data_IF_357045162083
#
_entry.id   IF_357045162083
#
_cell.length_a   1.000
_cell.length_b   1.000
_cell.length_c   1.000
_cell.angle_alpha   90.00
_cell.angle_beta   90.00
_cell.angle_gamma   90.00
#
_symmetry.space_group_name_H-M   'P 1'
#
loop_
_entity.id
_entity.type
_entity.pdbx_description
1 polymer ?
#
# COMPACT_ATOMS: atom_id res chain seq x y z
N UNK A 1 14.82 1.55 4.53
CA UNK A 1 13.91 1.03 5.42
C UNK A 1 12.22 2.68 5.76
N UNK A 2 11.80 2.13 4.38
CA UNK A 2 10.93 3.67 4.44
C UNK A 2 10.09 3.29 5.81
N UNK A 3 9.93 4.32 7.09
CA UNK A 3 9.24 4.79 8.00
C UNK A 3 8.11 5.82 7.30
N UNK A 4 8.49 6.90 6.80
CA UNK A 4 7.81 7.42 6.71
C UNK A 4 7.67 7.93 4.71
N UNK A 5 6.34 8.66 4.88
CA UNK A 5 6.31 8.73 2.79
C UNK A 5 5.41 10.36 3.03
N UNK A 6 5.69 11.18 1.66
CA UNK A 6 4.52 11.99 1.61
C UNK A 6 3.47 11.01 0.47
N UNK A 7 2.60 11.36 0.40
CA UNK A 7 1.15 10.34 0.15
C UNK A 7 0.56 11.79 0.07
N UNK A 8 -0.03 12.41 -1.32
CA UNK A 8 -1.20 13.60 -1.79
C UNK A 8 -1.70 13.67 -3.11
N UNK A 9 -1.24 11.88 -3.48
CA UNK A 9 -1.69 11.66 -4.95
C UNK A 9 -3.43 11.33 -4.92
N UNK A 10 -4.05 12.21 -5.89
CA UNK A 10 -5.37 11.88 -5.63
C UNK A 10 -5.83 10.42 -6.41
N UNK A 11 -7.23 9.80 -6.11
CA UNK A 11 -7.55 8.42 -6.62
C UNK A 11 -6.88 8.39 -8.14
N UNK A 12 -7.67 9.23 -9.19
CA UNK A 12 -7.01 9.22 -10.61
C UNK A 12 -5.72 9.26 -10.70
N UNK A 13 -4.27 9.72 -10.03
CA UNK A 13 -3.07 9.70 -9.91
C UNK A 13 -2.50 8.48 -9.17
N UNK A 14 -3.65 7.80 -8.23
CA UNK A 14 -2.99 6.50 -8.04
C UNK A 14 -3.78 5.27 -8.74
N UNK A 15 -4.46 5.35 -10.04
CA UNK A 15 -5.19 4.33 -10.51
C UNK A 15 -4.23 4.31 -11.45
N UNK A 16 -3.46 5.63 -11.92
CA UNK A 16 -2.41 5.73 -12.91
C UNK A 16 -1.33 5.08 -12.83
N UNK A 17 -0.45 5.27 -11.36
CA UNK A 17 0.46 4.92 -11.05
C UNK A 17 0.33 3.07 -10.59
N UNK A 18 -1.22 2.85 -10.75
CA UNK A 18 -1.18 1.06 -10.91
C UNK A 18 -0.74 0.66 -11.62
N UNK A 19 -1.01 1.76 -12.75
CA UNK A 19 -1.81 1.46 -14.51
C UNK A 19 -3.20 0.54 -14.39
N UNK A 20 -4.10 0.92 -13.73
CA UNK A 20 -5.48 0.71 -13.06
C UNK A 20 -6.14 1.76 -14.63
N UNK A 21 -7.10 1.68 -15.48
CA UNK A 21 -8.02 2.37 -16.23
C UNK A 21 -8.30 3.42 -15.47
N UNK A 22 -8.72 4.81 -16.35
CA UNK A 22 -9.11 6.26 -15.82
C UNK A 22 -10.54 6.08 -16.39
N UNK A 23 -11.35 6.77 -16.12
CA UNK A 23 -12.52 7.52 -16.90
C UNK A 23 -11.57 8.57 -17.93
N UNK A 24 -12.37 8.81 -18.54
CA UNK A 24 -11.94 9.86 -19.56
C UNK A 24 -12.64 11.03 -20.02
N UNK A 25 -12.11 12.12 -19.62
CA UNK A 25 -13.17 13.47 -19.72
C UNK A 25 -14.04 13.72 -20.62
N UNK A 26 -14.09 13.18 -21.28
CA UNK A 26 -15.64 13.50 -22.99
C UNK A 26 -16.99 13.17 -22.59
N UNK A 27 -17.69 12.74 -21.08
CA UNK A 27 -18.72 12.35 -20.55
C UNK A 27 -19.25 13.50 -19.63
N UNK A 28 -19.10 14.78 -19.75
CA UNK A 28 -20.20 15.77 -19.03
C UNK A 28 -19.27 16.01 -17.75
N UNK A 29 -18.24 17.11 -17.92
CA UNK A 29 -17.93 17.79 -16.45
C UNK A 29 -17.15 16.98 -15.35
N UNK A 30 -17.21 15.56 -14.84
CA UNK A 30 -16.27 14.93 -14.05
C UNK A 30 -15.00 14.72 -14.28
N UNK A 31 -13.79 15.18 -14.03
CA UNK A 31 -12.69 15.18 -14.45
C UNK A 31 -12.37 13.75 -13.91
N UNK A 32 -11.03 13.12 -14.65
CA UNK A 32 -10.36 11.67 -14.97
C UNK A 32 -10.62 11.10 -13.36
N UNK A 33 -11.37 9.71 -13.26
CA UNK A 33 -11.09 9.08 -12.05
C UNK A 33 -10.51 7.58 -12.13
N UNK A 34 -10.62 7.20 -11.19
CA UNK A 34 -10.17 5.59 -11.33
C UNK A 34 -11.45 4.88 -11.56
N UNK A 35 -11.60 4.19 -12.86
CA UNK A 35 -12.60 3.08 -13.89
C UNK A 35 -12.47 1.68 -13.07
N UNK A 36 -11.99 1.57 -11.83
CA UNK A 36 -12.04 0.43 -11.29
C UNK A 36 -12.79 0.61 -9.82
N UNK A 37 -13.25 -0.08 -9.06
CA UNK A 37 -14.12 -0.21 -7.59
C UNK A 37 -13.01 0.91 -7.06
N UNK A 38 -13.24 1.48 -6.16
CA UNK A 38 -12.86 2.24 -5.19
C UNK A 38 -13.49 2.14 -3.52
N UNK A 39 -12.27 1.59 -2.94
CA UNK A 39 -13.33 0.90 -1.43
C UNK A 39 -12.64 1.73 -0.85
N UNK A 40 -13.57 2.54 0.67
CA UNK A 40 -13.41 2.89 1.69
C UNK A 40 -12.07 4.25 1.32
N UNK A 41 -12.25 5.15 0.21
CA UNK A 41 -11.10 6.00 -0.02
C UNK A 41 -11.55 6.79 1.03
N UNK A 42 -12.92 7.12 1.80
CA UNK A 42 -13.36 8.10 2.52
C UNK A 42 -11.86 8.51 3.83
N UNK A 43 -11.10 7.03 4.06
CA UNK A 43 -10.61 6.99 5.08
C UNK A 43 -8.95 7.63 5.09
N UNK A 44 -8.85 7.80 3.92
CA UNK A 44 -7.74 8.60 2.84
C UNK A 44 -7.40 9.73 3.61
N UNK A 45 -6.19 10.55 3.93
CA UNK A 45 -6.30 11.91 4.64
C UNK A 45 -4.55 12.31 3.88
N UNK A 46 -4.78 13.13 2.47
CA UNK A 46 -3.13 13.44 2.17
C UNK A 46 -2.59 14.15 2.99
N UNK A 47 -1.16 13.38 3.31
CA UNK A 47 -0.26 14.37 3.87
C UNK A 47 0.98 14.01 2.82
N UNK A 48 1.61 15.35 3.69
CA UNK A 48 3.55 15.52 3.35
C UNK A 48 4.37 14.42 4.17
N UNK A 49 3.65 13.92 5.39
CA UNK A 49 4.52 13.19 6.30
C UNK A 49 3.10 12.36 7.13
N UNK A 50 2.99 10.81 6.15
CA UNK A 50 2.23 9.49 6.79
C UNK A 50 3.51 8.87 7.27
N UNK A 51 2.63 8.13 8.32
CA UNK A 51 3.70 7.41 9.57
C UNK A 51 2.47 5.94 9.00
N UNK A 52 3.17 4.78 9.78
CA UNK A 52 2.48 3.51 9.89
C UNK A 52 1.42 3.83 11.19
N UNK A 53 0.36 3.22 10.56
CA UNK A 53 -0.94 3.52 11.44
C UNK A 53 -1.71 4.94 10.58
N UNK A 54 -1.10 5.23 9.00
CA UNK A 54 -2.18 5.96 8.42
C UNK A 54 -2.90 5.14 7.58
N UNK A 55 -3.83 5.34 7.14
CA UNK A 55 -4.69 5.19 6.04
C UNK A 55 -4.16 5.61 4.45
N UNK A 56 -3.57 4.44 3.62
CA UNK A 56 -3.15 4.86 2.51
C UNK A 56 -4.06 4.75 1.42
N UNK A 57 -3.54 4.43 -0.07
CA UNK A 57 -4.67 3.97 -0.80
C UNK A 57 -4.03 2.74 -1.69
N UNK A 58 -4.48 1.56 -1.76
CA UNK A 58 -3.34 0.58 -1.84
C UNK A 58 -4.52 -0.34 -3.30
N UNK A 59 -3.45 -0.41 -4.72
CA UNK A 59 -3.83 -1.52 -5.23
C UNK A 59 -3.87 -3.08 -5.24
N UNK A 60 -4.64 -3.61 -5.40
CA UNK A 60 -4.77 -4.82 -5.23
C UNK A 60 -6.20 -5.98 -6.23
N UNK A 61 -5.70 -6.91 -6.10
CA UNK A 61 -6.64 -7.92 -7.38
C UNK A 61 -7.61 -8.71 -5.93
N UNK A 62 -9.40 -8.50 -6.49
CA UNK A 62 -10.52 -9.25 -5.46
C UNK A 62 -11.21 -9.69 -6.13
N UNK A 63 -12.02 -10.68 -5.74
CA UNK A 63 -13.04 -11.03 -6.47
C UNK A 63 -14.32 -10.12 -6.10
N UNK A 64 -14.80 -9.61 -7.23
CA UNK A 64 -15.66 -8.77 -7.33
C UNK A 64 -16.99 -9.11 -8.20
N UNK A 65 -18.37 -9.03 -7.61
CA UNK A 65 -19.51 -9.54 -8.47
C UNK A 65 -19.40 -8.73 -9.44
N UNK A 66 -19.60 -9.66 -10.38
CA UNK A 66 -20.03 -9.39 -11.74
C UNK A 66 -18.97 -9.05 -12.75
N UNK A 67 -17.92 -9.50 -12.40
CA UNK A 67 -16.68 -9.38 -12.97
C UNK A 67 -16.26 -10.55 -13.96
N UNK A 68 -17.31 -10.65 -14.99
CA UNK A 68 -16.78 -11.82 -15.82
C UNK A 68 -16.79 -11.77 -17.00
N UNK A 69 -15.46 -11.80 -17.20
CA UNK A 69 -14.61 -11.71 -18.93
C UNK A 69 -15.20 -12.63 -19.49
N UNK A 70 -16.43 -12.54 -20.28
CA UNK A 70 -16.62 -13.31 -21.30
C UNK A 70 -16.75 -14.76 -20.59
N UNK A 71 -17.90 -15.50 -20.36
CA UNK A 71 -19.11 -16.23 -20.66
C UNK A 71 -18.32 -17.43 -19.70
N UNK A 72 -19.39 -17.89 -18.41
CA UNK A 72 -19.37 -18.81 -17.96
C UNK A 72 -19.31 -18.10 -16.06
N UNK A 73 -19.97 -18.51 -15.49
CA UNK A 73 -19.99 -18.26 -13.82
C UNK A 73 -19.15 -19.11 -13.20
N UNK A 74 -18.15 -18.00 -13.30
CA UNK A 74 -16.90 -17.68 -11.63
C UNK A 74 -17.22 -16.70 -11.30
N UNK A 75 -17.04 -16.16 -9.80
CA UNK A 75 -17.25 -14.76 -9.29
C UNK A 75 -15.14 -14.36 -9.71
N UNK A 76 -15.21 -13.32 -10.71
CA UNK A 76 -13.75 -13.02 -11.58
C UNK A 76 -12.79 -12.07 -10.43
N UNK A 77 -11.66 -12.01 -10.19
CA UNK A 77 -10.85 -11.48 -9.98
C UNK A 77 -10.79 -10.18 -10.57
N UNK A 78 -10.90 -9.06 -9.96
CA UNK A 78 -10.96 -7.36 -10.58
C UNK A 78 -10.02 -6.39 -9.84
N UNK A 79 -9.21 -5.98 -10.45
CA UNK A 79 -8.45 -4.66 -9.54
C UNK A 79 -9.27 -4.02 -8.73
N UNK A 80 -9.14 -3.73 -7.91
CA UNK A 80 -9.38 -2.52 -6.92
C UNK A 80 -8.55 -1.62 -6.06
N UNK A 81 -9.05 -0.48 -6.02
CA UNK A 81 -8.12 0.72 -5.30
C UNK A 81 -8.94 0.91 -3.92
N UNK A 82 -8.59 0.18 -2.25
CA UNK A 82 -8.92 -0.07 -1.74
C UNK A 82 -7.95 0.75 -0.31
N UNK A 83 -8.51 1.93 0.36
CA UNK A 83 -8.07 2.28 1.47
C UNK A 83 -7.60 1.27 2.11
N UNK A 84 -6.42 0.84 2.68
CA UNK A 84 -5.89 -0.08 3.84
C UNK A 84 -4.76 0.40 5.29
N UNK A 85 -4.70 0.38 5.94
CA UNK A 85 -3.77 1.05 7.01
C UNK A 85 -2.39 0.65 6.85
N UNK A 86 -1.47 1.15 7.13
CA UNK A 86 0.08 0.51 6.86
C UNK A 86 0.48 0.09 8.00
N UNK A 87 0.92 -1.32 8.17
CA UNK A 87 1.12 -1.79 9.34
C UNK A 87 0.52 -3.15 9.34
N UNK A 88 0.99 -3.96 9.00
CA UNK A 88 0.26 -5.04 8.91
C UNK A 88 -0.16 -5.73 10.30
N UNK A 89 -1.64 -6.15 10.12
CA UNK A 89 -1.89 -6.89 11.15
C UNK A 89 -2.24 -8.32 11.02
N UNK A 90 -1.89 -9.48 10.79
CA UNK A 90 -2.10 -11.11 10.80
C UNK A 90 -3.93 -11.15 11.35
N UNK A 91 -4.26 -11.69 9.72
CA UNK A 91 -5.53 -12.04 10.88
C UNK A 91 -5.84 -13.10 11.90
N UNK A 92 -4.92 -13.84 12.36
CA UNK A 92 -4.44 -14.77 13.32
C UNK A 92 -4.47 -14.09 14.91
N UNK A 93 -4.02 -12.81 14.69
CA UNK A 93 -4.08 -11.71 15.96
C UNK A 93 -4.84 -11.95 17.00
N UNK A 94 -4.81 -11.98 18.12
CA UNK A 94 -5.95 -12.01 19.21
C UNK A 94 -7.20 -10.77 18.70
N UNK A 95 -8.03 -11.15 18.62
CA UNK A 95 -9.58 -9.82 18.24
C UNK A 95 -9.10 -8.79 19.21
N UNK A 96 -9.18 -9.46 20.68
CA UNK A 96 -9.09 -8.13 21.78
C UNK A 96 -8.01 -7.27 21.95
N UNK A 97 -6.94 -8.17 20.88
CA UNK A 97 -5.42 -7.25 21.23
C UNK A 97 -5.45 -5.90 20.37
N UNK A 98 -4.61 -4.59 20.69
CA UNK A 98 -4.66 -3.46 20.29
C UNK A 98 -3.44 -3.75 19.15
N UNK A 99 -3.88 -3.44 17.94
CA UNK A 99 -2.63 -3.47 17.32
C UNK A 99 -1.35 -2.35 17.04
N UNK A 100 -0.14 -3.20 17.19
CA UNK A 100 0.85 -2.19 17.06
C UNK A 100 1.22 -1.98 15.88
N UNK A 101 0.82 -1.11 14.90
CA UNK A 101 0.95 -0.83 13.89
C UNK A 101 2.37 -0.59 13.21
N UNK A 102 3.44 -0.39 14.10
CA UNK A 102 5.22 0.10 13.98
C UNK A 102 5.77 -1.22 13.97
N UNK A 103 4.91 -2.36 14.03
CA UNK A 103 6.06 -3.70 14.37
C UNK A 103 5.85 -4.43 13.23
N UNK A 104 5.38 -3.98 12.04
CA UNK A 104 5.20 -4.96 10.64
C UNK A 104 4.94 -4.06 9.69
N UNK A 105 5.35 -2.67 9.75
CA UNK A 105 4.74 -1.97 8.38
C UNK A 105 5.85 -2.53 7.41
N UNK A 106 7.08 -2.67 7.76
CA UNK A 106 7.74 -3.13 6.97
C UNK A 106 7.92 -4.67 6.84
N UNK A 107 8.49 -5.78 5.35
CA UNK A 107 8.72 -6.94 5.34
C UNK A 107 9.82 -7.34 4.58
N UNK A 108 10.93 -7.87 5.37
CA UNK A 108 12.17 -8.34 4.44
C UNK A 108 12.35 -9.12 3.72
N UNK A 109 12.22 -8.81 2.31
CA UNK A 109 11.96 -9.47 0.63
C UNK A 109 13.07 -10.84 0.89
N UNK A 110 14.17 -11.02 1.49
CA UNK A 110 15.34 -12.12 2.22
C UNK A 110 14.46 -12.76 3.19
N UNK A 111 13.50 -12.63 3.66
CA UNK A 111 12.87 -13.45 4.72
C UNK A 111 11.70 -13.62 4.74
N UNK A 112 10.86 -13.26 4.18
CA UNK A 112 9.25 -12.70 3.50
C UNK A 112 8.87 -14.15 3.67
N UNK A 113 9.64 -15.24 2.47
CA UNK A 113 8.88 -16.61 2.96
C UNK A 113 9.11 -17.87 4.23
N UNK A 114 9.81 -17.47 4.92
CA UNK A 114 9.90 -17.89 5.92
C UNK A 114 9.11 -17.69 7.27
N UNK A 115 8.74 -16.13 7.54
CA UNK A 115 8.35 -16.08 8.58
C UNK A 115 6.34 -16.09 8.26
N UNK A 116 5.51 -16.70 9.15
CA UNK A 116 4.13 -16.96 8.97
C UNK A 116 3.12 -15.91 8.66
N UNK A 117 4.00 -14.60 9.59
CA UNK A 117 2.61 -13.42 9.36
C UNK A 117 2.82 -13.27 7.83
N UNK A 118 3.54 -12.93 6.82
CA UNK A 118 4.20 -12.73 5.87
C UNK A 118 4.12 -14.03 4.21
N UNK A 119 4.21 -15.24 4.86
CA UNK A 119 4.72 -16.33 3.74
C UNK A 119 3.35 -16.58 3.05
N UNK A 120 2.10 -16.46 3.90
CA UNK A 120 0.90 -17.56 3.13
C UNK A 120 0.29 -15.79 2.51
N UNK A 121 0.67 -14.72 2.59
CA UNK A 121 0.27 -13.77 1.63
C UNK A 121 1.10 -13.63 0.61
N UNK A 122 1.94 -14.31 0.35
CA UNK A 122 2.65 -13.71 -1.14
C UNK A 122 1.73 -14.38 -2.41
N UNK A 123 1.36 -15.44 -1.67
CA UNK A 123 0.11 -15.89 -3.28
C UNK A 123 -0.85 -15.52 -3.12
N UNK A 124 -1.76 -15.62 -2.45
CA UNK A 124 -3.21 -14.45 -2.55
C UNK A 124 -3.29 -12.96 -2.39
N UNK A 125 -2.75 -12.36 -1.49
CA UNK A 125 -2.73 -11.18 -0.79
C UNK A 125 -1.82 -10.16 -1.05
N UNK A 126 -1.01 -9.93 -2.34
CA UNK A 126 -0.08 -8.53 -3.08
C UNK A 126 -0.71 -7.86 -3.15
N UNK A 127 -0.28 -6.15 -3.23
CA UNK A 127 -0.89 -5.21 -3.49
C UNK A 127 0.11 -4.08 -3.65
N UNK A 128 0.15 -3.21 -4.37
CA UNK A 128 0.30 -2.27 -4.57
C UNK A 128 0.38 -0.75 -3.56
N UNK A 129 1.24 0.04 -3.46
CA UNK A 129 1.34 0.97 -2.82
C UNK A 129 2.44 2.24 -3.30
N UNK A 130 1.10 3.57 -4.00
CA UNK A 130 1.74 4.65 -4.45
C UNK A 130 1.87 5.77 -3.71
N UNK A 131 3.32 6.32 -4.38
CA UNK A 131 3.53 7.52 -3.16
C UNK A 131 4.46 8.63 -3.73
N UNK A 132 4.62 9.78 -3.74
CA UNK A 132 5.24 11.10 -4.17
C UNK A 132 6.99 10.33 -3.66
N UNK A 133 7.07 9.81 -2.65
CA UNK A 133 8.23 10.23 -2.05
C UNK A 133 8.26 9.25 -1.03
N UNK A 134 9.49 8.84 -0.40
CA UNK A 134 9.55 8.54 1.07
C UNK A 134 10.63 9.45 1.84
N UNK A 135 10.41 9.09 3.28
CA UNK A 135 11.97 9.59 3.85
C UNK A 135 12.53 8.60 4.31
N UNK A 136 13.85 8.99 4.69
CA UNK A 136 15.27 8.28 4.99
C UNK A 136 16.13 9.15 6.11
N UNK A 137 16.73 8.51 6.85
CA UNK A 137 17.48 9.36 7.73
C UNK A 137 19.17 8.55 7.75
N UNK A 138 19.52 9.33 7.19
CA UNK A 138 21.08 9.12 7.27
C UNK A 138 21.95 9.56 8.52
N UNK A 139 22.31 8.11 9.24
CA UNK A 139 23.25 8.35 10.35
C UNK A 139 24.58 8.81 10.47
N UNK A 140 24.59 10.18 10.89
CA UNK A 140 26.18 11.04 11.11
C UNK A 140 26.30 11.02 12.67
N UNK A 141 27.09 9.81 12.92
CA UNK A 141 27.57 9.52 14.88
C UNK A 141 25.57 9.70 15.74
N UNK A 142 25.92 10.88 16.38
CA UNK A 142 24.36 10.45 17.24
C UNK A 142 23.25 11.47 16.32
N UNK A 143 23.50 12.34 15.79
CA UNK A 143 22.75 13.13 14.64
C UNK A 143 22.48 12.11 13.55
N UNK A 144 20.89 12.14 13.53
CA UNK A 144 20.52 11.63 12.04
C UNK A 144 19.55 13.39 10.91
N UNK A 145 20.27 12.87 10.63
CA UNK A 145 19.33 13.91 8.30
C UNK A 145 18.38 13.34 7.73
N UNK A 146 17.09 13.69 7.68
CA UNK A 146 16.15 13.26 6.95
C UNK A 146 16.86 13.59 5.69
N UNK A 147 16.13 12.62 4.80
CA UNK A 147 16.49 12.72 3.11
C UNK A 147 14.99 12.92 2.85
N UNK A 148 14.64 13.33 1.96
CA UNK A 148 13.30 13.11 0.71
C UNK A 148 13.96 12.43 -0.55
N UNK A 149 13.37 11.19 -0.77
CA UNK A 149 13.80 10.28 -1.95
C UNK A 149 12.60 10.14 -2.77
N UNK A 150 12.57 10.62 -3.90
CA UNK A 150 11.44 10.57 -5.36
C UNK A 150 12.33 10.20 -6.51
N UNK A 151 11.68 10.41 -7.25
CA UNK A 151 11.63 9.79 -9.10
C UNK A 151 12.00 11.61 -9.55
N UNK A 152 13.14 11.93 -9.77
CA UNK A 152 14.06 13.50 -10.78
C UNK A 152 12.20 13.64 -11.68
N UNK A 153 11.87 12.96 -12.38
CA UNK A 153 10.68 13.02 -13.60
C UNK A 153 9.35 13.75 -12.53
N UNK A 154 9.29 13.59 -11.23
CA UNK A 154 8.34 13.71 -10.26
C UNK A 154 7.23 12.26 -10.22
N UNK A 155 7.52 11.44 -11.08
CA UNK A 155 6.38 10.27 -11.33
C UNK A 155 6.10 9.69 -9.82
N UNK A 156 4.94 9.29 -9.56
CA UNK A 156 5.09 8.16 -8.33
C UNK A 156 6.26 7.37 -8.15
N UNK A 157 6.32 6.92 -6.81
CA UNK A 157 7.03 5.43 -6.66
C UNK A 157 6.11 4.75 -6.09
N UNK A 158 6.06 3.64 -6.75
CA UNK A 158 5.06 2.11 -6.55
C UNK A 158 6.11 1.02 -5.74
N UNK A 159 5.43 0.75 -4.51
CA UNK A 159 6.16 0.03 -3.83
C UNK A 159 4.91 -1.46 -3.81
N UNK A 160 6.03 -2.44 -4.13
CA UNK A 160 5.47 -4.08 -3.77
C UNK A 160 4.64 -4.36 -2.17
N UNK A 161 4.16 -4.94 -2.22
CA UNK A 161 3.28 -4.81 -0.94
C UNK A 161 2.71 -5.99 -0.28
N UNK A 162 2.54 -6.63 0.65
CA UNK A 162 1.32 -7.33 1.18
C UNK A 162 0.20 -6.78 1.73
N UNK A 163 -1.01 -7.09 1.84
CA UNK A 163 -1.86 -6.98 2.39
C UNK A 163 -2.50 -8.31 3.61
N UNK A 164 -3.13 -7.96 4.60
CA UNK A 164 -4.19 -8.62 4.81
C UNK A 164 -5.62 -8.12 5.67
N UNK A 165 -6.03 -8.82 6.21
CA UNK A 165 -7.44 -8.34 6.79
C UNK A 165 -7.58 -9.21 8.37
N UNK A 166 -7.50 -8.01 9.31
CA UNK A 166 -8.20 -8.86 11.03
C UNK A 166 -9.14 -8.46 11.41
N UNK A 167 -10.26 -9.30 12.10
CA UNK A 167 -11.49 -9.09 12.75
C UNK A 167 -10.97 -9.06 14.31
N UNK A 168 -11.01 -7.59 14.60
CA UNK A 168 -10.86 -7.27 16.44
C UNK A 168 -12.29 -8.10 16.81
N UNK A 169 -13.28 -8.02 18.01
CA UNK A 169 -13.90 -8.42 19.14
C UNK A 169 -15.07 -8.03 18.24
N UNK A 170 -15.10 -6.84 17.81
CA UNK A 170 -16.35 -6.13 18.02
C UNK A 170 -17.44 -6.52 16.49
N UNK A 171 -15.90 -7.17 15.59
CA UNK A 171 -16.96 -7.24 14.10
C UNK A 171 -15.86 -6.69 12.93
N UNK A 172 -15.37 -5.25 13.09
CA UNK A 172 -15.05 -4.88 12.77
C UNK A 172 -13.62 -5.21 11.79
N UNK A 173 -13.46 -5.62 10.52
CA UNK A 173 -12.77 -5.52 9.58
C UNK A 173 -11.47 -4.49 9.08
N UNK A 174 -10.20 -4.72 9.62
CA UNK A 174 -9.63 -4.11 9.69
C UNK A 174 -8.43 -4.31 8.17
N UNK A 175 -9.09 -3.54 7.01
CA UNK A 175 -7.20 -3.52 6.23
C UNK A 175 -6.09 -3.38 6.26
N UNK A 176 -5.07 -4.19 6.66
CA UNK A 176 -3.46 -3.28 6.81
C UNK A 176 -2.76 -4.18 5.52
N UNK A 177 -1.67 -3.16 5.42
CA UNK A 177 -0.67 -3.55 5.17
C UNK A 177 0.65 -3.18 4.80
N UNK A 178 1.95 -4.10 4.34
CA UNK A 178 3.47 -4.08 4.78
C UNK A 178 4.27 -3.88 3.37
N UNK A 179 4.94 -3.06 3.60
CA UNK A 179 5.48 -2.74 2.31
C UNK A 179 7.12 -3.59 2.43
N UNK A 180 6.92 -4.32 1.08
CA UNK A 180 8.12 -5.10 0.69
C UNK A 180 9.73 -4.13 0.86
N UNK A 181 10.57 -4.71 1.52
CA UNK A 181 11.91 -3.79 1.30
C UNK A 181 13.54 -4.60 1.15
N UNK A 182 14.17 -4.19 0.43
CA UNK A 182 15.35 -5.07 0.25
C UNK A 182 16.49 -4.28 0.47
N UNK A 183 17.55 -4.91 -0.04
CA UNK A 183 18.49 -4.20 0.28
C UNK A 183 19.01 -2.92 -0.56
N UNK A 184 19.52 -1.88 0.27
CA UNK A 184 19.39 -0.22 -0.61
C UNK A 184 20.54 -0.88 -2.25
N UNK A 185 20.02 0.40 -3.23
CA UNK A 185 20.54 -0.22 -4.49
C UNK A 185 22.17 0.47 -4.21
N UNK A 186 22.96 0.45 -5.03
CA UNK A 186 24.41 1.10 -4.78
C UNK A 186 24.17 2.78 -4.61
N UNK A 187 23.63 3.10 -5.34
CA UNK A 187 23.35 4.43 -5.00
C UNK A 187 22.36 5.64 -4.37
N UNK A 188 22.45 4.22 -3.51
CA UNK A 188 21.33 4.41 -1.98
C UNK A 188 22.10 3.96 -0.38
N UNK A 189 23.22 3.24 -0.88
CA UNK A 189 23.74 2.52 0.18
C UNK A 189 24.25 3.50 0.81
N UNK A 190 24.93 4.74 0.72
CA UNK A 190 25.41 5.50 1.44
C UNK A 190 24.13 6.22 2.70
N UNK A 191 23.03 6.09 2.10
CA UNK A 191 22.43 7.14 2.95
C UNK A 191 21.66 5.98 3.86
N UNK A 192 21.87 4.60 3.78
CA UNK A 192 20.94 4.01 4.13
C UNK A 192 21.61 2.43 4.44
N UNK A 193 22.50 1.73 5.15
CA UNK A 193 23.06 0.18 5.31
C UNK A 193 21.99 0.08 6.40
#
# INVERSE_FOLDING_TARGET
MCGRARCTLSPAEVARAFGFPTTSANAGGGGDGPAVPTLHLNRFRPSYNVLPGAYLPVGAMRALPGCAHGGGGSDGEGPVIQCMKWGLVPSFTGKAEKPDYFRMFNARSESVKEKVSFRRLIQKNRCLVAVEGFYEWKKNGSKKQPYYIHFQDHRPLVFAALYDAWTNSEGEITHTFTILTTHASTSLNWLHG
#
